data_IF_213240785833
#
_entry.id   IF_213240785833
#
_cell.length_a   1.000
_cell.length_b   1.000
_cell.length_c   1.000
_cell.angle_alpha   90.00
_cell.angle_beta   90.00
_cell.angle_gamma   90.00
#
_symmetry.space_group_name_H-M   'P 1'
#
loop_
_entity.id
_entity.type
_entity.pdbx_description
1 polymer ?
#
# COMPACT_ATOMS: atom_id res chain seq x y z
N UNK A 1 -18.25 2.98 11.03
CA UNK A 1 -17.68 2.84 10.23
C UNK A 1 -18.40 3.09 8.61
N UNK A 2 -18.24 3.00 7.62
CA UNK A 2 -18.49 3.50 6.30
C UNK A 2 -18.65 2.82 5.24
N UNK A 3 -18.95 1.39 5.87
CA UNK A 3 -19.31 -0.10 5.32
C UNK A 3 -19.97 -0.86 5.74
N UNK A 4 -21.42 -1.13 4.81
CA UNK A 4 -22.35 -2.16 5.41
C UNK A 4 -22.19 -3.60 4.93
N UNK A 5 -22.08 -4.44 5.87
CA UNK A 5 -21.90 -6.22 5.29
C UNK A 5 -23.10 -6.18 4.84
N UNK A 6 -23.67 -6.38 4.06
CA UNK A 6 -25.12 -7.31 3.75
C UNK A 6 -25.20 -8.53 3.75
N UNK A 7 -26.36 -9.11 4.10
CA UNK A 7 -26.95 -10.42 4.34
C UNK A 7 -26.93 -11.78 3.20
N UNK A 8 -26.82 -10.58 1.59
CA UNK A 8 -26.58 -10.90 0.77
C UNK A 8 -25.50 -11.26 -0.05
N UNK A 9 -24.25 -11.19 0.74
CA UNK A 9 -22.66 -11.26 0.90
C UNK A 9 -22.45 -9.67 -0.02
N UNK A 10 -23.35 -8.64 -0.18
CA UNK A 10 -22.83 -8.04 -1.02
C UNK A 10 -22.01 -6.69 0.03
N UNK A 11 -21.31 -5.54 -0.49
CA UNK A 11 -20.47 -4.64 0.37
C UNK A 11 -21.55 -3.20 0.00
N UNK A 12 -21.67 -2.10 1.09
CA UNK A 12 -22.69 -1.27 0.54
C UNK A 12 -21.42 -0.16 1.57
N UNK A 13 -21.32 0.91 0.47
CA UNK A 13 -20.38 2.26 0.62
C UNK A 13 -21.50 3.01 1.03
N UNK A 14 -21.48 3.63 2.15
CA UNK A 14 -22.08 4.51 2.50
C UNK A 14 -21.93 6.28 2.89
N UNK A 15 -20.14 6.28 2.39
CA UNK A 15 -19.61 7.80 2.99
C UNK A 15 -18.39 7.63 1.72
N UNK A 16 -18.83 8.71 0.60
CA UNK A 16 -17.99 9.08 -0.36
C UNK A 16 -16.91 10.12 0.27
N UNK A 17 -16.74 11.03 1.05
CA UNK A 17 -16.28 12.21 1.33
C UNK A 17 -14.62 12.70 1.65
N UNK A 18 -14.17 11.31 1.14
CA UNK A 18 -13.36 10.82 1.63
C UNK A 18 -12.52 10.27 0.10
N UNK A 19 -12.62 10.81 -1.19
CA UNK A 19 -12.93 9.70 -2.51
C UNK A 19 -11.50 10.93 -3.10
N UNK A 20 -10.30 10.46 -3.93
CA UNK A 20 -9.99 11.24 -4.64
C UNK A 20 -9.34 10.60 -5.86
N UNK A 21 -9.56 11.47 -7.07
CA UNK A 21 -9.45 11.27 -8.54
C UNK A 21 -7.67 11.67 -8.54
N UNK A 22 -7.44 10.47 -9.06
CA UNK A 22 -5.81 10.68 -9.70
C UNK A 22 -6.09 11.02 -11.03
N UNK A 23 -5.63 12.49 -11.56
CA UNK A 23 -5.70 12.38 -12.79
C UNK A 23 -4.30 12.46 -14.08
N UNK A 24 -3.47 12.38 -12.76
CA UNK A 24 -1.85 12.81 -13.40
C UNK A 24 -1.43 11.09 -13.54
N UNK A 25 -1.37 11.17 -15.12
CA UNK A 25 -0.56 9.68 -15.44
C UNK A 25 1.13 9.10 -14.86
N UNK A 26 1.62 10.64 -15.03
CA UNK A 26 2.77 10.06 -14.07
C UNK A 26 2.94 9.12 -12.71
N UNK A 27 1.56 9.83 -12.30
CA UNK A 27 1.38 9.25 -10.69
C UNK A 27 1.06 7.41 -11.11
N UNK A 28 0.57 7.50 -11.97
CA UNK A 28 0.04 6.07 -12.25
C UNK A 28 1.28 5.05 -12.41
N UNK A 29 1.82 5.63 -13.74
CA UNK A 29 3.16 5.05 -13.76
C UNK A 29 4.32 4.79 -12.79
N UNK A 30 4.35 6.01 -12.28
CA UNK A 30 5.35 5.63 -10.61
C UNK A 30 4.60 4.44 -10.18
N UNK A 31 3.44 4.60 -9.79
CA UNK A 31 2.55 3.09 -9.08
C UNK A 31 3.11 1.96 -9.92
N UNK A 32 2.83 1.56 -11.12
CA UNK A 32 3.54 0.92 -11.84
C UNK A 32 4.84 0.26 -11.34
N UNK A 33 5.50 1.33 -11.54
CA UNK A 33 7.46 0.89 -11.34
C UNK A 33 7.33 0.32 -9.88
N UNK A 34 6.43 1.12 -9.29
CA UNK A 34 6.93 0.50 -7.58
C UNK A 34 6.11 -0.86 -7.36
N UNK A 35 5.11 -1.02 -8.17
CA UNK A 35 4.33 -2.37 -8.47
C UNK A 35 5.64 -3.23 -9.13
N UNK A 36 5.98 -3.18 -9.88
CA UNK A 36 6.74 -4.01 -10.49
C UNK A 36 7.89 -4.22 -9.94
N UNK A 37 8.57 -3.69 -8.80
CA UNK A 37 9.57 -3.78 -8.42
C UNK A 37 9.11 -4.43 -7.09
N UNK A 38 8.48 -4.40 -6.54
CA UNK A 38 7.56 -5.21 -5.20
C UNK A 38 7.73 -6.92 -6.01
N UNK A 39 6.90 -6.83 -7.58
CA UNK A 39 6.66 -7.97 -7.98
C UNK A 39 7.67 -8.38 -8.09
N UNK A 40 8.58 -8.19 -8.76
CA UNK A 40 9.98 -9.05 -9.19
C UNK A 40 11.54 -9.19 -8.09
N UNK A 41 11.21 -8.45 -6.86
CA UNK A 41 11.77 -8.23 -5.91
C UNK A 41 13.18 -7.69 -6.16
N UNK A 42 13.13 -6.41 -7.21
CA UNK A 42 14.50 -5.41 -8.05
C UNK A 42 14.64 -4.55 -6.91
N UNK A 43 15.09 -4.02 -5.62
CA UNK A 43 15.48 -3.60 -4.57
C UNK A 43 15.90 -2.17 -4.92
N UNK A 44 16.16 -2.02 -6.33
CA UNK A 44 16.89 -0.47 -6.42
C UNK A 44 15.45 0.00 -7.51
N UNK A 45 14.60 -0.39 -8.11
CA UNK A 45 13.61 -0.43 -8.84
C UNK A 45 12.25 0.30 -7.49
N UNK A 46 12.38 -0.98 -6.43
CA UNK A 46 11.58 -0.33 -5.52
C UNK A 46 12.17 0.74 -4.51
N UNK A 47 13.09 1.02 -4.68
CA UNK A 47 13.99 1.98 -3.83
C UNK A 47 13.78 3.17 -4.74
N UNK A 48 14.21 3.45 -5.79
CA UNK A 48 13.91 4.82 -6.84
C UNK A 48 12.51 4.99 -6.75
N UNK A 49 11.23 4.31 -7.22
CA UNK A 49 9.98 4.71 -6.70
C UNK A 49 9.81 5.23 -5.37
N UNK A 50 10.28 4.31 -4.36
CA UNK A 50 10.22 5.11 -2.89
C UNK A 50 10.86 6.62 -2.91
N UNK A 51 11.99 6.76 -3.07
CA UNK A 51 12.03 7.81 -3.47
C UNK A 51 11.34 9.30 -3.90
N UNK A 52 11.08 9.38 -5.89
CA UNK A 52 9.96 9.45 -5.99
C UNK A 52 9.24 9.58 -5.56
N UNK A 53 8.45 8.89 -4.88
CA UNK A 53 7.51 9.00 -4.48
C UNK A 53 6.89 9.87 -3.11
N UNK A 54 8.11 9.48 -1.84
CA UNK A 54 8.40 10.45 -1.19
C UNK A 54 9.03 11.40 -1.18
N UNK A 55 9.36 11.87 -2.24
CA UNK A 55 10.12 13.19 -2.76
C UNK A 55 11.28 13.46 -1.73
N UNK A 56 12.33 11.96 -1.75
CA UNK A 56 13.50 12.74 -0.88
C UNK A 56 14.43 13.03 -2.16
N UNK A 57 15.53 13.40 -1.15
CA UNK A 57 17.01 14.07 -1.91
C UNK A 57 17.92 12.96 -1.52
N UNK A 58 19.01 13.19 -2.18
CA UNK A 58 20.41 12.44 -2.14
C UNK A 58 21.19 12.67 -0.30
N UNK A 59 20.66 13.77 0.21
CA UNK A 59 21.19 14.31 1.27
C UNK A 59 20.86 13.13 2.95
N UNK A 60 21.97 13.07 3.81
CA UNK A 60 21.81 11.85 4.33
C UNK A 60 20.98 11.81 5.16
N UNK A 61 19.71 13.11 5.89
CA UNK A 61 19.06 12.72 6.27
C UNK A 61 17.58 12.11 5.77
N UNK A 62 17.58 12.05 4.54
CA UNK A 62 16.60 11.34 3.61
C UNK A 62 17.30 9.96 3.33
N UNK A 63 18.32 9.38 3.45
CA UNK A 63 18.57 7.98 3.62
C UNK A 63 18.09 7.16 4.38
N UNK A 64 18.17 7.42 5.49
CA UNK A 64 17.55 6.41 6.93
C UNK A 64 15.51 6.73 6.02
N UNK A 65 15.34 8.10 5.75
CA UNK A 65 13.90 7.96 5.61
C UNK A 65 13.61 7.22 4.54
N UNK A 66 14.34 7.28 3.85
CA UNK A 66 14.61 5.89 2.36
C UNK A 66 14.22 4.70 2.77
N UNK A 67 14.95 4.25 3.80
CA UNK A 67 14.84 3.06 4.44
C UNK A 67 13.81 2.38 4.79
N UNK A 68 12.95 3.42 5.68
CA UNK A 68 12.19 3.40 6.44
C UNK A 68 10.76 3.16 6.14
N UNK A 69 11.04 4.09 4.46
CA UNK A 69 9.86 3.93 3.78
C UNK A 69 9.48 2.84 2.59
N UNK A 70 11.31 1.79 2.31
CA UNK A 70 10.82 1.10 1.50
C UNK A 70 10.20 -0.38 2.42
N UNK A 71 10.96 0.12 3.17
CA UNK A 71 10.46 -1.36 4.20
C UNK A 71 8.91 -1.15 4.32
N UNK A 72 7.87 0.06 4.52
CA UNK A 72 6.51 0.32 5.01
C UNK A 72 6.33 -0.09 3.56
N UNK A 73 6.65 0.58 2.62
CA UNK A 73 6.36 0.24 1.22
C UNK A 73 5.87 -1.48 1.16
N UNK A 74 7.39 -2.19 1.07
CA UNK A 74 7.34 -3.95 1.04
C UNK A 74 6.43 -4.04 2.41
N UNK A 75 6.13 -3.58 3.18
CA UNK A 75 5.04 -4.38 4.49
C UNK A 75 3.72 -3.96 3.69
N UNK A 76 3.33 -2.96 3.27
CA UNK A 76 2.16 -2.52 2.88
C UNK A 76 1.61 -3.39 1.20
N UNK A 77 2.72 -4.04 0.94
CA UNK A 77 2.14 -4.60 -0.56
C UNK A 77 2.34 -6.09 -0.47
N UNK A 78 3.11 -6.63 0.76
CA UNK A 78 3.46 -8.03 1.06
C UNK A 78 2.01 -8.73 0.67
N UNK A 79 0.92 -8.45 1.37
CA UNK A 79 -0.20 -9.11 1.09
C UNK A 79 -0.85 -9.63 -0.19
N UNK A 80 -0.30 -8.34 -1.36
CA UNK A 80 -0.82 -9.15 -2.38
C UNK A 80 0.39 -10.05 -3.43
N UNK A 81 1.28 -10.19 -2.34
CA UNK A 81 2.13 -10.98 -3.71
C UNK A 81 2.73 -12.24 -2.55
N UNK A 82 2.03 -12.37 -1.71
CA UNK A 82 1.81 -13.70 -0.43
C UNK A 82 1.60 -14.66 -1.69
N UNK A 83 2.11 -16.22 -1.48
CA UNK A 83 1.82 -17.00 -2.22
C UNK A 83 0.35 -17.78 -1.24
N UNK A 84 -0.46 -17.72 -2.07
CA UNK A 84 -1.57 -18.03 -1.34
C UNK A 84 -2.45 -17.18 -0.39
N UNK A 85 -3.85 -17.49 0.41
CA UNK A 85 -3.77 -16.95 1.31
C UNK A 85 -3.29 -16.18 2.00
N UNK A 86 -3.65 -14.41 2.30
CA UNK A 86 -2.84 -13.85 3.37
C UNK A 86 -3.62 -14.26 4.41
N UNK A 87 -3.08 -14.05 5.83
CA UNK A 87 -3.87 -14.09 6.95
C UNK A 87 -3.51 -12.60 7.51
N UNK A 88 -4.85 -11.96 7.75
CA UNK A 88 -4.71 -10.05 8.11
C UNK A 88 -4.92 -10.23 9.43
N UNK A 89 -5.31 -11.61 10.17
CA UNK A 89 -5.50 -11.67 11.71
C UNK A 89 -4.10 -11.69 12.30
N UNK A 90 -2.93 -11.82 11.45
CA UNK A 90 -1.40 -11.81 12.04
C UNK A 90 -1.09 -10.88 12.53
N UNK A 91 -0.68 -11.19 14.25
CA UNK A 91 -0.48 -10.16 15.01
C UNK A 91 0.96 -9.26 14.92
N UNK A 92 1.66 -10.35 14.52
CA UNK A 92 3.29 -9.81 14.48
C UNK A 92 3.14 -9.19 13.22
N UNK A 93 2.19 -9.27 11.95
CA UNK A 93 1.96 -8.49 10.51
C UNK A 93 1.89 -6.99 11.07
N UNK A 94 0.41 -6.78 11.76
CA UNK A 94 -0.05 -5.68 12.32
C UNK A 94 1.19 -4.62 13.16
N UNK A 95 1.65 -5.36 13.84
CA UNK A 95 2.56 -4.53 15.28
C UNK A 95 3.71 -4.20 14.10
N UNK A 96 4.36 -5.01 13.19
CA UNK A 96 5.38 -4.77 12.59
C UNK A 96 5.08 -2.72 11.46
N UNK A 97 3.69 -2.97 11.13
CA UNK A 97 3.41 -2.11 10.23
C UNK A 97 3.07 -0.76 11.37
N UNK A 98 2.49 -1.08 12.39
CA UNK A 98 2.48 -0.06 14.00
C UNK A 98 3.92 0.82 13.52
N UNK A 99 5.05 -0.15 14.06
CA UNK A 99 6.24 0.15 14.37
C UNK A 99 7.26 1.27 13.05
N UNK A 100 6.79 0.29 12.00
CA UNK A 100 7.15 1.37 10.64
C UNK A 100 6.49 2.56 10.71
N UNK A 101 5.19 2.77 10.71
CA UNK A 101 4.51 3.72 10.87
C UNK A 101 5.08 4.71 12.16
N UNK A 102 5.80 4.24 13.16
CA UNK A 102 6.36 5.38 14.42
C UNK A 102 7.36 5.32 14.13
N UNK A 103 8.16 4.57 13.36
CA UNK A 103 9.52 5.08 12.56
C UNK A 103 9.39 6.41 11.86
N UNK A 104 8.35 6.05 10.92
CA UNK A 104 7.89 7.24 9.82
C UNK A 104 7.93 8.82 10.55
N UNK A 105 7.06 8.42 11.68
CA UNK A 105 6.82 9.65 12.61
C UNK A 105 7.67 10.26 13.20
N UNK A 106 8.67 9.67 14.31
CA UNK A 106 9.77 10.16 14.49
C UNK A 106 10.62 10.62 13.72
N UNK A 107 10.78 10.07 13.01
CA UNK A 107 11.91 10.69 11.67
C UNK A 107 11.32 11.80 10.88
N UNK A 108 10.33 12.42 11.23
CA UNK A 108 9.47 13.55 10.47
C UNK A 108 9.39 13.14 9.13
N UNK A 109 9.59 12.39 8.71
CA UNK A 109 9.19 11.42 7.00
C UNK A 109 8.05 12.38 6.81
N UNK A 110 8.28 13.59 6.11
CA UNK A 110 6.88 14.22 6.16
C UNK A 110 6.63 15.00 4.34
N UNK A 111 7.80 14.77 4.27
CA UNK A 111 7.59 14.80 2.55
C UNK A 111 7.41 13.98 1.56
N UNK A 112 5.97 13.88 1.10
CA UNK A 112 5.48 12.72 0.35
C UNK A 112 4.33 13.33 -0.84
N UNK A 113 4.37 12.80 -2.14
CA UNK A 113 2.79 13.30 -3.16
C UNK A 113 1.59 13.64 -2.17
N UNK A 114 1.20 14.64 -2.01
CA UNK A 114 -0.34 15.02 -2.39
C UNK A 114 -1.31 13.88 -1.91
N UNK A 115 -1.14 13.04 -2.83
CA UNK A 115 -2.35 12.08 -2.93
C UNK A 115 -1.73 10.51 -2.05
N UNK A 116 -0.13 10.57 -1.31
CA UNK A 116 0.35 10.14 -0.47
C UNK A 116 -0.90 10.12 0.82
N UNK A 117 -1.38 10.56 1.28
CA UNK A 117 -1.93 11.03 2.80
C UNK A 117 -3.32 10.08 2.75
N UNK A 118 -4.31 10.41 1.22
CA UNK A 118 -5.49 9.40 1.28
C UNK A 118 -5.07 8.39 0.88
N UNK A 119 -3.74 7.71 0.43
CA UNK A 119 -3.58 6.24 -0.27
C UNK A 119 -3.17 5.61 1.01
N UNK A 120 -2.14 6.36 2.33
CA UNK A 120 -2.52 5.71 3.80
C UNK A 120 -3.36 5.41 4.16
N UNK A 121 -4.20 7.12 4.00
CA UNK A 121 -5.63 6.44 5.13
C UNK A 121 -6.43 5.27 4.62
N UNK A 122 -7.05 5.33 3.21
CA UNK A 122 -7.54 4.31 2.59
C UNK A 122 -6.70 3.01 3.31
N UNK A 123 -5.38 2.29 3.00
CA UNK A 123 -4.95 1.31 3.05
C UNK A 123 -5.06 0.69 4.64
N UNK A 124 -4.42 1.69 5.56
CA UNK A 124 -4.40 1.69 6.94
C UNK A 124 -6.09 1.36 7.27
N UNK A 125 -7.17 1.71 6.71
CA UNK A 125 -8.44 1.60 6.90
C UNK A 125 -8.67 0.24 6.58
N UNK A 126 -8.46 -0.20 5.34
CA UNK A 126 -8.38 -1.50 4.96
C UNK A 126 -8.14 -2.38 5.82
N UNK A 127 -6.52 -2.29 5.90
CA UNK A 127 -5.92 -3.50 6.86
C UNK A 127 -6.67 -3.44 8.29
N UNK A 128 -6.72 -2.40 8.66
CA UNK A 128 -7.47 -2.47 10.25
C UNK A 128 -8.55 -3.54 10.57
N UNK A 129 -9.73 -3.13 9.18
CA UNK A 129 -11.08 -3.58 8.80
C UNK A 129 -10.64 -5.65 9.05
N UNK A 130 -9.54 -6.04 7.61
CA UNK A 130 -9.29 -7.12 7.56
C UNK A 130 -8.84 -8.21 8.75
N UNK A 131 -7.78 -7.13 9.42
CA UNK A 131 -7.47 -7.66 10.89
C UNK A 131 -8.77 -7.87 11.48
N UNK A 132 -9.30 -7.07 12.04
CA UNK A 132 -10.80 -7.01 12.69
C UNK A 132 -11.91 -8.34 12.53
N UNK A 133 -11.93 -8.86 11.07
CA UNK A 133 -12.62 -9.54 10.64
C UNK A 133 -11.93 -10.97 10.78
N UNK A 134 -10.41 -11.02 11.08
CA UNK A 134 -9.42 -12.26 10.96
C UNK A 134 -9.40 -12.88 9.63
N UNK A 135 -9.40 -11.66 8.44
CA UNK A 135 -10.23 -12.19 7.19
C UNK A 135 -8.24 -12.93 6.66
N UNK A 136 -8.76 -14.06 5.63
CA UNK A 136 -7.71 -15.21 5.48
C UNK A 136 -8.04 -15.20 3.36
N UNK A 137 -7.64 -14.29 3.07
CA UNK A 137 -7.95 -14.01 1.89
C UNK A 137 -6.36 -14.13 0.97
N UNK A 138 -7.05 -15.12 -0.40
CA UNK A 138 -6.13 -14.93 -1.60
C UNK A 138 -6.03 -13.68 -2.39
N UNK A 139 -5.38 -12.90 -2.58
CA UNK A 139 -5.43 -11.60 -3.20
C UNK A 139 -4.81 -11.72 -4.77
N UNK A 140 -4.64 -12.72 -4.97
CA UNK A 140 -3.52 -13.52 -6.36
C UNK A 140 -4.81 -12.90 -7.64
N UNK A 141 -6.68 -13.39 -7.30
CA UNK A 141 -6.88 -13.25 -8.38
C UNK A 141 -7.75 -11.89 -8.67
N UNK A 142 -7.51 -11.49 -7.65
CA UNK A 142 -8.02 -9.72 -7.55
C UNK A 142 -7.38 -9.40 -8.57
N UNK A 143 -5.65 -9.73 -7.98
CA UNK A 143 -4.37 -8.89 -8.83
C UNK A 143 -4.85 -8.75 -10.21
N UNK A 144 -4.70 -10.67 -10.52
CA UNK A 144 -4.84 -10.59 -12.09
C UNK A 144 -6.14 -10.15 -13.12
N UNK A 145 -7.14 -9.83 -12.37
CA UNK A 145 -8.04 -9.42 -12.87
C UNK A 145 -7.83 -7.88 -13.10
N UNK A 146 -7.01 -7.60 -12.18
CA UNK A 146 -6.84 -5.68 -11.87
C UNK A 146 -5.88 -5.45 -13.38
N UNK A 147 -5.03 -5.90 -13.57
CA UNK A 147 -4.26 -6.37 -14.43
C UNK A 147 -4.43 -6.28 -15.58
N UNK A 148 -5.58 -7.17 -16.16
CA UNK A 148 -6.09 -7.52 -16.98
C UNK A 148 -6.82 -7.04 -17.57
N UNK A 149 -7.35 -5.75 -16.91
CA UNK A 149 -8.01 -4.20 -17.11
C UNK A 149 -7.12 -3.27 -17.25
N UNK A 150 -6.14 -3.08 -16.88
CA UNK A 150 -5.26 -2.03 -16.62
C UNK A 150 -3.68 -2.37 -17.71
N UNK A 151 -4.32 -3.36 -18.39
CA UNK A 151 -2.84 -3.52 -19.39
C UNK A 151 -1.83 -3.87 -18.80
N UNK A 152 -1.51 -4.03 -17.05
CA UNK A 152 -0.65 -4.76 -16.67
C UNK A 152 -0.36 -5.73 -16.62
N UNK A 153 1.29 -5.82 -17.49
CA UNK A 153 1.39 -7.52 -17.65
C UNK A 153 2.02 -7.81 -16.23
N UNK A 154 0.69 -8.26 -15.65
CA UNK A 154 0.98 -9.28 -14.32
C UNK A 154 2.15 -10.01 -14.34
N UNK A 155 2.28 -11.07 -13.49
CA UNK A 155 3.52 -11.85 -13.32
C UNK A 155 3.02 -13.39 -14.36
#
# INVERSE_FOLDING_TARGET
GNYLFMSDGRLGLIDFGCVMRIEDDAIWQLYGRIHQGMMTGEEDTIRNGMKEWQQLTDEPRDAENLRISTEFGKWCWKPYYAPGPFDFGDREYLQRGIDLVTELMKNRCTRSHPTNLMQVRWQVGWWMMLYRLGANIDLTPIINEEASITGWEGC
#
